data_IF_151351594696
#
_entry.id   IF_151351594696
#
_cell.length_a   1.000
_cell.length_b   1.000
_cell.length_c   1.000
_cell.angle_alpha   90.00
_cell.angle_beta   90.00
_cell.angle_gamma   90.00
#
_symmetry.space_group_name_H-M   'P 1'
#
loop_
_entity.id
_entity.type
_entity.pdbx_description
1 polymer ?
#
# COMPACT_ATOMS: atom_id res chain seq x y z
N UNK A 1 1.58 -55.40 27.40
CA UNK A 1 2.40 -54.65 27.81
C UNK A 1 3.20 -53.33 26.91
N UNK A 2 2.66 -52.52 26.91
CA UNK A 2 3.64 -51.61 25.78
C UNK A 2 4.90 -51.79 26.41
N UNK A 3 5.42 -53.01 24.92
CA UNK A 3 7.01 -52.20 24.75
C UNK A 3 8.23 -51.68 24.82
N UNK A 4 9.17 -51.54 25.05
CA UNK A 4 9.51 -49.79 25.21
C UNK A 4 9.95 -49.55 24.05
N UNK A 5 9.71 -49.69 22.82
CA UNK A 5 9.33 -49.29 21.37
C UNK A 5 8.31 -48.55 21.07
N UNK A 6 7.06 -48.78 21.92
CA UNK A 6 5.67 -47.81 21.97
C UNK A 6 5.60 -46.85 23.15
N UNK A 7 6.69 -46.83 23.73
CA UNK A 7 7.00 -45.74 24.82
C UNK A 7 7.88 -44.51 24.00
N UNK A 8 8.74 -45.12 23.38
CA UNK A 8 9.97 -44.09 22.61
C UNK A 8 8.66 -43.38 21.69
N UNK A 9 7.68 -44.02 20.78
CA UNK A 9 6.52 -43.67 19.84
C UNK A 9 5.93 -42.81 20.20
N UNK A 10 5.28 -42.75 21.43
CA UNK A 10 4.68 -42.42 22.43
C UNK A 10 5.01 -40.60 23.07
N UNK A 11 6.56 -40.37 23.25
CA UNK A 11 7.38 -39.60 23.76
C UNK A 11 7.41 -38.69 22.44
N UNK A 12 7.85 -39.54 21.27
CA UNK A 12 8.26 -38.40 19.67
C UNK A 12 6.66 -38.08 19.77
N UNK A 13 5.82 -38.76 19.82
CA UNK A 13 4.25 -37.89 19.29
C UNK A 13 3.94 -36.62 20.51
N UNK A 14 4.24 -36.81 21.43
CA UNK A 14 3.82 -35.84 22.81
C UNK A 14 4.67 -34.64 22.78
N UNK A 15 6.17 -35.26 21.92
CA UNK A 15 7.10 -34.28 22.04
C UNK A 15 6.93 -33.42 20.53
N UNK A 16 5.94 -34.10 19.46
CA UNK A 16 5.97 -33.22 18.14
C UNK A 16 4.53 -33.01 18.48
N UNK A 17 3.48 -33.09 18.97
CA UNK A 17 2.37 -32.37 19.20
C UNK A 17 2.71 -31.07 20.41
N UNK A 18 3.55 -31.33 21.68
CA UNK A 18 3.95 -29.93 22.09
C UNK A 18 4.57 -29.14 21.33
N UNK A 19 5.53 -29.63 20.56
CA UNK A 19 6.19 -28.74 19.73
C UNK A 19 5.25 -27.63 18.60
N UNK A 20 4.49 -28.50 18.11
CA UNK A 20 3.28 -27.78 16.91
C UNK A 20 2.36 -27.11 17.82
N UNK A 21 1.75 -27.67 19.49
CA UNK A 21 1.35 -26.68 20.28
C UNK A 21 1.94 -25.24 20.47
N UNK A 22 3.30 -25.46 20.74
CA UNK A 22 3.97 -23.88 21.17
C UNK A 22 4.24 -23.54 19.83
N UNK A 23 4.66 -23.63 18.53
CA UNK A 23 4.88 -23.10 17.53
C UNK A 23 3.31 -22.17 17.11
N UNK A 24 2.27 -22.78 17.27
CA UNK A 24 0.67 -22.32 17.08
C UNK A 24 0.75 -21.05 18.02
N UNK A 25 1.04 -21.35 19.45
CA UNK A 25 0.94 -20.73 20.55
C UNK A 25 1.77 -19.04 20.39
N UNK A 26 3.43 -19.72 19.51
CA UNK A 26 4.31 -18.64 18.98
C UNK A 26 3.81 -18.44 18.13
N UNK A 27 2.93 -18.65 17.03
CA UNK A 27 2.38 -17.81 15.95
C UNK A 27 0.91 -17.18 16.33
N UNK A 28 0.52 -17.28 17.65
CA UNK A 28 -0.99 -16.52 17.80
C UNK A 28 -0.38 -14.88 18.37
N UNK A 29 -0.34 -14.29 17.24
CA UNK A 29 -0.85 -12.95 17.23
C UNK A 29 -2.03 -12.50 18.21
N UNK A 30 -1.40 -12.02 19.01
CA UNK A 30 -2.47 -11.67 20.35
C UNK A 30 -2.86 -10.25 20.03
N UNK A 31 -3.75 -10.23 19.01
CA UNK A 31 -4.41 -8.80 18.30
C UNK A 31 -5.70 -8.70 19.30
N UNK A 32 -6.23 -7.60 19.49
CA UNK A 32 -7.34 -7.19 20.45
C UNK A 32 -8.72 -7.45 19.11
N UNK A 33 -9.56 -7.35 19.46
CA UNK A 33 -10.41 -7.25 18.68
C UNK A 33 -10.47 -6.10 17.39
N UNK A 34 -10.15 -5.23 18.00
CA UNK A 34 -10.25 -3.70 17.43
C UNK A 34 -9.13 -3.63 16.17
N UNK A 35 -7.94 -4.45 16.82
CA UNK A 35 -6.83 -4.18 15.50
C UNK A 35 -7.25 -5.48 14.64
N UNK A 36 -7.81 -6.73 14.72
CA UNK A 36 -8.25 -7.18 13.48
C UNK A 36 -9.58 -6.73 12.69
N UNK A 37 -10.42 -5.70 13.33
CA UNK A 37 -11.46 -5.37 12.55
C UNK A 37 -10.71 -4.15 11.59
N UNK A 38 -9.93 -3.53 12.41
CA UNK A 38 -9.09 -2.25 11.27
C UNK A 38 -8.16 -3.10 10.65
N UNK A 39 -7.33 -4.09 10.64
CA UNK A 39 -6.29 -4.60 9.56
C UNK A 39 -7.35 -5.13 8.65
N UNK A 40 -8.40 -5.98 8.76
CA UNK A 40 -9.41 -6.39 7.73
C UNK A 40 -9.92 -5.47 7.08
N UNK A 41 -10.70 -4.41 7.87
CA UNK A 41 -11.36 -3.07 7.06
C UNK A 41 -9.96 -2.64 6.13
N UNK A 42 -9.08 -2.67 6.44
CA UNK A 42 -7.68 -1.94 5.71
C UNK A 42 -7.37 -2.99 4.73
N UNK A 43 -7.47 -4.39 4.55
CA UNK A 43 -7.30 -5.34 3.60
C UNK A 43 -8.68 -5.39 2.92
N UNK A 44 -9.32 -5.14 2.64
CA UNK A 44 -10.57 -4.86 2.08
C UNK A 44 -10.10 -3.56 1.39
N UNK A 45 -9.99 -2.84 1.77
CA UNK A 45 -9.80 -1.03 1.07
C UNK A 45 -8.63 -1.46 -0.04
N UNK A 46 -7.43 -1.97 0.61
CA UNK A 46 -6.72 -2.38 -0.24
C UNK A 46 -7.31 -2.81 -1.39
N UNK A 47 -7.73 -3.57 -1.26
CA UNK A 47 -8.22 -4.77 -2.56
C UNK A 47 -9.88 -3.50 -3.33
N UNK A 48 -10.32 -2.78 -2.88
CA UNK A 48 -10.88 -1.93 -3.47
C UNK A 48 -10.42 -1.17 -4.02
N UNK A 49 -8.82 -0.63 -3.64
CA UNK A 49 -8.15 0.41 -4.03
C UNK A 49 -7.13 -0.25 -5.22
N UNK A 50 -6.69 -1.17 -5.41
CA UNK A 50 -6.16 -1.81 -6.50
C UNK A 50 -7.16 -2.50 -7.66
N UNK A 51 -8.63 -2.43 -7.35
CA UNK A 51 -9.53 -2.93 -8.38
C UNK A 51 -9.52 -1.40 -9.08
N UNK A 52 -8.81 -0.19 -8.87
CA UNK A 52 -9.11 0.86 -9.90
C UNK A 52 -9.56 2.24 -9.24
N UNK A 53 -9.98 1.94 -8.08
CA UNK A 53 -10.84 3.05 -7.59
C UNK A 53 -9.51 3.79 -6.67
N UNK A 54 -9.23 4.99 -6.95
CA UNK A 54 -7.68 5.66 -6.25
C UNK A 54 -8.67 6.61 -5.45
N UNK A 55 -7.38 7.16 -4.75
CA UNK A 55 -7.30 8.30 -3.39
C UNK A 55 -8.10 7.95 -2.32
N UNK A 56 -7.93 6.32 -2.25
CA UNK A 56 -8.49 5.85 -0.62
C UNK A 56 -7.16 5.35 -0.52
N UNK A 57 -6.30 5.61 -0.51
CA UNK A 57 -4.98 5.23 -0.03
C UNK A 57 -4.51 5.80 1.31
N UNK A 58 -5.41 7.05 1.49
CA UNK A 58 -4.92 7.24 3.00
C UNK A 58 -5.74 6.64 3.81
N UNK A 59 -6.91 6.42 3.90
CA UNK A 59 -8.36 5.42 4.88
C UNK A 59 -7.17 4.05 4.88
N UNK A 60 -6.31 3.71 3.90
CA UNK A 60 -6.14 2.49 4.39
C UNK A 60 -4.55 3.07 5.41
N UNK A 61 -4.05 3.37 5.08
CA UNK A 61 -2.57 3.67 5.87
C UNK A 61 -2.90 4.39 7.27
N UNK A 62 -3.99 5.50 7.30
CA UNK A 62 -4.43 5.87 8.92
C UNK A 62 -5.36 4.91 9.62
N UNK A 63 -5.86 3.60 9.13
CA UNK A 63 -6.53 2.60 9.73
C UNK A 63 -5.78 1.67 10.47
N UNK A 64 -4.39 1.13 9.51
CA UNK A 64 -3.39 0.77 9.89
C UNK A 64 -2.10 1.39 10.84
N UNK A 65 -1.98 2.61 11.02
CA UNK A 65 -0.95 3.88 11.96
C UNK A 65 -2.12 3.26 13.16
N UNK A 66 -3.38 3.21 13.00
CA UNK A 66 -4.30 3.31 14.52
C UNK A 66 -4.61 2.19 15.37
N UNK A 67 -4.07 0.70 14.54
CA UNK A 67 -3.96 -0.86 14.60
C UNK A 67 -3.08 -0.95 15.12
N UNK A 68 -0.91 -0.56 14.94
CA UNK A 68 -0.17 -1.33 14.89
C UNK A 68 1.22 -0.31 14.98
N UNK A 69 0.35 1.51 14.99
CA UNK A 69 1.36 2.24 15.06
C UNK A 69 2.01 2.65 13.96
N UNK A 70 2.70 3.76 13.61
CA UNK A 70 2.84 4.94 12.38
C UNK A 70 3.75 4.01 11.21
N UNK A 71 5.10 3.71 12.13
CA UNK A 71 6.12 2.88 11.69
C UNK A 71 6.17 1.78 11.03
N UNK A 72 5.47 0.81 11.98
CA UNK A 72 5.18 -0.39 11.43
C UNK A 72 3.95 -0.66 10.38
N UNK A 73 2.86 0.21 10.28
CA UNK A 73 2.07 -0.03 9.26
C UNK A 73 2.64 -0.09 8.24
N UNK A 74 3.79 0.67 7.39
CA UNK A 74 4.02 1.09 6.68
C UNK A 74 4.70 -0.22 6.04
N UNK A 75 5.36 -0.86 7.00
CA UNK A 75 5.79 -2.41 6.81
C UNK A 75 4.75 -3.45 6.33
N UNK A 76 3.91 -3.45 7.91
CA UNK A 76 2.58 -4.37 7.08
C UNK A 76 2.09 -4.50 5.79
N UNK A 77 1.69 -3.15 5.84
CA UNK A 77 0.66 -3.03 4.18
C UNK A 77 1.43 -3.13 3.06
N UNK A 78 2.95 -3.22 3.28
CA UNK A 78 3.64 -4.02 1.64
C UNK A 78 3.56 -5.04 1.21
N UNK A 79 3.67 -6.14 1.63
CA UNK A 79 3.15 -7.36 1.29
C UNK A 79 1.73 -7.71 0.70
N UNK A 80 0.96 -6.47 1.36
CA UNK A 80 -0.96 -6.77 1.35
C UNK A 80 -0.83 -6.09 -0.15
N UNK A 81 0.42 -4.62 -0.28
CA UNK A 81 -0.13 -4.09 -1.67
C UNK A 81 0.52 -4.56 -3.00
N UNK A 82 1.46 -5.62 -2.50
CA UNK A 82 2.00 -6.55 -3.27
C UNK A 82 1.04 -7.73 -4.06
N UNK A 83 0.81 -7.83 -3.00
CA UNK A 83 -0.63 -9.41 -3.53
C UNK A 83 -1.63 -8.70 -4.12
N UNK A 84 -1.83 -7.67 -3.56
CA UNK A 84 -3.25 -6.48 -4.30
C UNK A 84 -2.78 -6.29 -6.05
N UNK A 85 -1.67 -5.84 -5.57
CA UNK A 85 -0.92 -5.34 -7.34
C UNK A 85 -0.70 -7.06 -7.75
N UNK A 86 -0.41 -7.81 -7.92
CA UNK A 86 -0.11 -8.80 -8.60
C UNK A 86 -1.83 -9.29 -9.52
N UNK A 87 -2.85 -9.06 -7.68
CA UNK A 87 -4.10 -9.23 -8.97
C UNK A 87 -4.95 -8.33 -10.13
N UNK A 88 -4.03 -7.13 -9.86
CA UNK A 88 -4.50 -5.84 -10.72
C UNK A 88 -3.49 -5.68 -11.62
N UNK A 89 -2.15 -6.29 -11.89
CA UNK A 89 -1.75 -6.56 -13.23
C UNK A 89 -1.92 -7.79 -13.68
N UNK A 90 -2.33 -9.08 -13.03
CA UNK A 90 -3.27 -10.17 -13.66
C UNK A 90 -4.37 -9.57 -14.88
N UNK A 91 -5.31 -8.58 -13.81
CA UNK A 91 -6.51 -7.94 -14.80
C UNK A 91 -6.32 -6.83 -15.97
N UNK A 92 -5.32 -6.13 -15.35
CA UNK A 92 -5.09 -4.76 -16.34
C UNK A 92 -3.92 -4.74 -17.11
N UNK A 93 -3.07 -5.81 -17.03
CA UNK A 93 -1.70 -5.77 -17.82
C UNK A 93 -1.92 -5.20 -19.54
N UNK A 94 -3.66 -5.86 -19.95
CA UNK A 94 -3.56 -5.77 -21.37
C UNK A 94 -3.01 -3.75 -22.09
N UNK A 95 -3.68 -2.63 -20.86
CA UNK A 95 -3.32 -1.15 -20.89
C UNK A 95 -2.30 -0.72 -20.90
N UNK A 96 -1.75 -1.20 -20.25
CA UNK A 96 -0.65 -0.85 -19.72
C UNK A 96 0.34 -0.14 -20.80
N UNK A 97 0.32 1.31 -20.57
CA UNK A 97 1.19 2.67 -21.32
C UNK A 97 2.92 2.18 -20.42
N UNK A 98 3.51 1.69 -20.93
CA UNK A 98 4.88 1.34 -20.62
C UNK A 98 6.10 2.65 -20.64
N UNK A 99 5.91 3.27 -21.99
CA UNK A 99 6.44 4.62 -22.04
C UNK A 99 6.38 5.87 -20.38
N UNK A 100 5.35 5.70 -20.00
CA UNK A 100 4.94 6.53 -18.77
C UNK A 100 6.23 5.99 -17.45
N UNK A 101 5.49 4.51 -17.67
CA UNK A 101 6.53 4.38 -16.48
C UNK A 101 7.98 4.19 -16.69
N UNK A 102 8.79 4.05 -17.54
CA UNK A 102 10.24 4.15 -17.63
C UNK A 102 10.67 5.77 -17.19
N UNK A 103 9.49 6.46 -17.86
CA UNK A 103 9.83 7.92 -17.27
C UNK A 103 9.82 8.49 -16.22
N UNK A 104 9.16 7.75 -15.45
CA UNK A 104 8.16 8.17 -14.15
C UNK A 104 8.90 6.95 -12.82
N UNK A 105 8.95 6.14 -13.20
CA UNK A 105 9.57 4.83 -12.06
C UNK A 105 11.07 4.96 -11.45
N UNK A 106 12.25 6.00 -12.55
CA UNK A 106 13.62 5.91 -12.06
C UNK A 106 13.38 7.12 -10.86
N UNK A 107 12.94 8.16 -11.38
CA UNK A 107 12.54 9.26 -10.00
C UNK A 107 11.86 9.10 -8.85
N UNK A 108 10.73 7.80 -9.08
CA UNK A 108 10.53 6.90 -8.19
C UNK A 108 11.35 6.24 -7.11
N UNK A 109 11.91 5.74 -7.55
CA UNK A 109 13.59 4.65 -7.15
C UNK A 109 13.74 5.55 -6.22
N UNK A 110 14.52 7.09 -6.55
CA UNK A 110 15.43 8.01 -6.51
C UNK A 110 14.47 8.10 -5.09
N UNK A 111 13.36 8.76 -5.16
CA UNK A 111 12.51 9.04 -4.50
C UNK A 111 12.15 7.88 -2.75
N UNK A 112 12.33 6.88 -3.12
CA UNK A 112 12.21 5.69 -2.58
C UNK A 112 13.86 5.95 -1.51
N UNK A 113 14.66 5.78 -2.22
CA UNK A 113 16.11 5.92 -1.57
C UNK A 113 16.25 6.97 -0.60
N UNK A 114 15.80 8.25 -1.19
CA UNK A 114 15.43 9.44 -0.05
C UNK A 114 14.83 9.05 1.62
N UNK A 115 13.61 8.82 0.87
CA UNK A 115 12.81 8.15 2.07
C UNK A 115 13.57 7.06 3.02
N UNK A 116 13.77 5.97 2.50
CA UNK A 116 14.44 5.22 3.25
C UNK A 116 15.69 5.74 4.17
N UNK A 117 16.16 6.69 3.43
CA UNK A 117 17.44 7.59 4.32
C UNK A 117 16.87 8.44 5.33
N UNK A 118 15.92 9.12 4.80
CA UNK A 118 14.83 10.21 5.99
C UNK A 118 14.46 9.18 7.35
N UNK A 119 13.65 8.06 6.85
CA UNK A 119 13.12 7.23 7.48
C UNK A 119 13.80 6.66 8.76
N UNK A 120 15.15 5.69 8.30
CA UNK A 120 15.86 4.91 9.24
C UNK A 120 16.04 5.06 10.41
N UNK A 121 16.60 6.52 10.68
CA UNK A 121 16.61 6.83 12.23
C UNK A 121 15.93 7.74 12.49
N UNK A 122 14.85 7.90 12.67
CA UNK A 122 13.56 8.49 13.14
C UNK A 122 12.78 7.51 14.43
N UNK A 123 12.80 8.54 15.38
CA UNK A 123 11.33 8.08 16.65
C UNK A 123 9.96 7.97 15.95
N UNK A 124 9.36 7.41 16.41
CA UNK A 124 8.04 7.17 16.60
C UNK A 124 7.25 8.26 16.68
N UNK A 125 7.18 9.19 17.24
CA UNK A 125 6.91 10.41 17.32
C UNK A 125 7.14 11.50 15.73
N UNK A 126 8.61 11.37 15.98
CA UNK A 126 9.22 12.19 14.43
C UNK A 126 8.31 11.53 13.16
N UNK A 127 8.78 10.24 13.17
CA UNK A 127 7.93 9.41 11.98
C UNK A 127 6.06 9.77 11.87
N UNK A 128 5.42 9.77 12.91
CA UNK A 128 4.26 10.00 12.72
C UNK A 128 4.06 11.53 12.48
N UNK A 129 4.74 12.53 12.85
CA UNK A 129 4.52 13.93 12.39
C UNK A 129 5.08 14.32 10.58
N UNK A 130 6.29 13.30 10.39
CA UNK A 130 6.37 13.08 9.15
C UNK A 130 5.24 13.16 8.15
N UNK A 131 4.79 11.83 8.44
CA UNK A 131 3.93 11.05 7.62
C UNK A 131 2.42 11.71 7.87
N UNK A 132 2.20 12.84 8.63
CA UNK A 132 1.36 14.05 8.81
C UNK A 132 1.74 14.97 7.72
N UNK A 133 2.63 15.23 7.85
CA UNK A 133 3.48 16.34 7.12
C UNK A 133 3.64 16.18 5.43
N UNK A 134 3.43 14.79 5.01
CA UNK A 134 3.51 14.02 4.06
C UNK A 134 2.01 13.95 3.59
N UNK A 135 0.86 13.23 4.03
CA UNK A 135 -0.30 13.24 3.93
C UNK A 135 -1.06 14.50 3.63
N UNK A 136 -0.76 15.73 4.55
CA UNK A 136 -1.15 17.33 4.17
C UNK A 136 -0.38 17.74 2.65
N UNK A 137 0.47 17.50 2.52
CA UNK A 137 1.22 18.04 1.86
C UNK A 137 0.81 17.19 0.27
N UNK A 138 0.61 16.16 0.30
CA UNK A 138 0.20 15.55 -1.01
C UNK A 138 -1.25 15.87 -1.23
N UNK A 139 -1.84 16.62 -0.30
CA UNK A 139 -3.48 16.50 -0.64
C UNK A 139 -3.58 18.41 -0.68
N UNK A 140 -2.63 19.36 -0.04
CA UNK A 140 -2.49 20.97 -0.98
C UNK A 140 -1.81 20.78 -1.89
N UNK A 141 -1.10 19.73 -2.11
CA UNK A 141 -0.39 19.55 -3.89
C UNK A 141 -1.69 19.54 -5.00
N UNK A 142 -2.53 18.33 -4.08
CA UNK A 142 -3.77 17.41 -5.22
C UNK A 142 -4.75 18.95 -5.76
N UNK A 143 -5.03 19.79 -4.43
CA UNK A 143 -6.11 20.74 -4.88
C UNK A 143 -5.40 21.59 -5.57
N UNK A 144 -4.30 22.29 -5.74
CA UNK A 144 -3.52 23.56 -6.05
C UNK A 144 -3.37 23.14 -7.54
N UNK A 145 -3.42 21.61 -7.96
CA UNK A 145 -3.16 20.83 -9.47
C UNK A 145 -4.55 20.87 -9.75
N UNK A 146 -5.89 20.61 -9.10
CA UNK A 146 -6.87 20.24 -9.58
C UNK A 146 -7.59 21.95 -10.02
N UNK A 147 -7.22 22.97 -9.80
CA UNK A 147 -8.03 24.26 -9.90
C UNK A 147 -6.76 24.59 -10.80
N UNK A 148 -5.68 23.77 -11.14
CA UNK A 148 -5.11 24.62 -13.03
C UNK A 148 -5.67 24.30 -14.11
N UNK A 149 -6.35 25.17 -14.56
CA UNK A 149 -7.32 24.85 -15.89
C UNK A 149 -6.41 24.38 -17.47
N UNK A 150 -4.96 24.28 -16.79
CA UNK A 150 -3.98 24.30 -18.11
C UNK A 150 -4.45 23.19 -18.38
N UNK A 151 -4.47 22.76 -20.33
CA UNK A 151 -4.54 21.78 -21.19
C UNK A 151 -3.70 21.26 -21.58
N UNK A 152 -2.20 21.82 -21.68
CA UNK A 152 -1.05 21.14 -22.14
C UNK A 152 -0.36 19.98 -21.28
N UNK A 153 -0.85 18.72 -22.06
CA UNK A 153 0.22 17.93 -21.29
C UNK A 153 1.57 18.44 -20.90
N UNK A 154 1.94 18.32 -19.85
CA UNK A 154 3.69 18.48 -19.88
C UNK A 154 4.38 17.49 -20.30
N UNK A 155 5.29 18.18 -20.80
CA UNK A 155 6.31 17.92 -22.21
C UNK A 155 7.87 18.00 -21.29
N UNK A 156 8.01 18.68 -20.50
CA UNK A 156 9.90 18.96 -19.73
C UNK A 156 10.10 17.63 -18.84
N UNK A 157 11.18 17.55 -18.58
CA UNK A 157 11.58 15.93 -17.88
C UNK A 157 11.31 16.34 -16.31
N UNK A 158 11.27 17.75 -16.50
CA UNK A 158 11.42 18.09 -14.37
C UNK A 158 9.57 18.01 -13.96
N UNK A 159 8.76 17.81 -14.78
CA UNK A 159 7.57 17.26 -14.25
C UNK A 159 7.65 16.19 -13.71
N UNK A 160 7.86 14.99 -14.36
CA UNK A 160 7.69 13.37 -14.23
C UNK A 160 8.80 13.60 -13.61
N UNK A 161 10.50 14.35 -13.18
CA UNK A 161 11.25 14.05 -11.88
C UNK A 161 10.83 14.23 -10.66
N UNK A 162 9.88 16.05 -10.52
CA UNK A 162 9.68 16.15 -9.16
C UNK A 162 8.25 15.63 -8.83
N UNK A 163 7.38 14.85 -9.70
CA UNK A 163 6.19 14.12 -9.19
C UNK A 163 7.03 12.63 -9.23
N UNK A 164 7.93 11.68 -9.76
CA UNK A 164 8.31 10.83 -9.26
C UNK A 164 9.51 10.97 -8.14
N UNK A 165 10.34 11.77 -7.71
CA UNK A 165 10.61 11.86 -6.61
C UNK A 165 9.68 11.83 -5.01
N UNK A 166 8.38 12.68 -5.54
CA UNK A 166 7.90 12.80 -4.38
C UNK A 166 6.87 11.85 -4.25
N UNK A 167 6.48 11.05 -5.14
CA UNK A 167 5.72 9.47 -5.28
C UNK A 167 6.75 8.79 -4.79
N UNK A 168 7.95 8.81 -4.80
CA UNK A 168 9.13 7.74 -4.11
C UNK A 168 9.29 7.92 -2.67
N UNK A 169 9.02 9.08 -1.97
CA UNK A 169 9.15 9.62 -1.25
C UNK A 169 8.11 9.32 0.15
N UNK A 170 6.81 9.61 -0.89
CA UNK A 170 5.42 9.56 0.05
C UNK A 170 4.89 8.18 0.61
N UNK A 171 5.22 7.22 -0.73
CA UNK A 171 5.34 5.85 -1.05
C UNK A 171 6.36 4.97 0.54
N UNK A 172 7.26 5.66 0.64
CA UNK A 172 8.35 4.84 1.75
C UNK A 172 7.97 5.32 3.14
N UNK A 173 7.51 6.39 2.83
CA UNK A 173 7.34 7.14 4.43
C UNK A 173 5.71 6.86 4.94
N UNK A 174 4.94 6.57 3.89
CA UNK A 174 3.38 6.14 3.97
C UNK A 174 2.38 5.64 3.55
N UNK A 175 3.14 4.90 2.03
CA UNK A 175 2.59 4.18 1.09
C UNK A 175 1.23 5.00 0.55
N UNK A 176 1.98 6.75 0.22
CA UNK A 176 0.81 7.72 -0.40
C UNK A 176 1.69 8.07 -1.65
N UNK A 177 2.07 7.06 -2.23
CA UNK A 177 2.37 7.94 -3.62
C UNK A 177 1.23 7.81 -4.89
N UNK A 178 0.23 7.41 -4.35
CA UNK A 178 -0.95 7.49 -5.04
C UNK A 178 -1.27 9.39 -5.19
N UNK A 179 -1.10 10.22 -4.38
CA UNK A 179 -1.46 11.43 -4.66
C UNK A 179 -0.43 12.16 -6.03
N UNK A 180 0.82 11.49 -6.22
CA UNK A 180 1.57 12.63 -6.84
C UNK A 180 1.65 11.52 -8.35
N UNK A 181 1.22 10.02 -8.09
CA UNK A 181 1.23 9.48 -9.45
C UNK A 181 -0.17 9.73 -10.62
N UNK A 182 -1.04 9.50 -9.55
CA UNK A 182 -2.55 10.13 -9.98
C UNK A 182 -2.11 11.55 -10.45
N UNK A 183 -1.67 12.44 -9.59
CA UNK A 183 -1.51 13.60 -10.58
C UNK A 183 -0.47 13.64 -11.79
N UNK A 184 0.48 13.29 -11.90
CA UNK A 184 1.35 12.78 -13.32
C UNK A 184 0.70 12.52 -14.10
N UNK A 185 -0.18 10.75 -13.71
CA UNK A 185 -1.27 10.26 -15.11
C UNK A 185 -2.29 11.24 -15.43
N UNK A 186 -2.95 11.75 -14.62
CA UNK A 186 -4.07 12.99 -15.03
C UNK A 186 -3.95 13.81 -15.65
N UNK A 187 -2.19 14.60 -15.77
CA UNK A 187 -1.51 15.58 -16.58
C UNK A 187 -1.23 15.22 -17.26
N UNK A 188 -0.83 13.51 -17.72
CA UNK A 188 -0.41 12.84 -18.77
C UNK A 188 -2.13 12.47 -19.57
N UNK A 189 -3.23 12.57 -19.08
CA UNK A 189 -4.84 12.65 -19.91
C UNK A 189 -5.04 11.11 -20.28
N UNK A 190 -4.33 10.50 -19.80
CA UNK A 190 -4.95 8.58 -19.84
C UNK A 190 -6.28 8.37 -19.76
N UNK A 191 -6.66 8.14 -20.28
CA UNK A 191 -7.96 6.85 -20.54
C UNK A 191 -7.56 6.32 -19.16
N UNK A 192 -8.94 5.95 -18.73
CA UNK A 192 -9.39 5.21 -17.08
C UNK A 192 -8.67 3.83 -17.43
N UNK A 193 -9.01 3.18 -18.50
CA UNK A 193 -8.32 2.20 -18.13
C UNK A 193 -7.00 1.76 -18.72
N UNK A 194 -6.10 2.73 -19.28
CA UNK A 194 -4.68 2.75 -19.33
C UNK A 194 -4.15 3.35 -17.98
N UNK A 195 -4.83 4.28 -17.25
CA UNK A 195 -4.89 4.63 -16.07
C UNK A 195 -4.51 3.81 -15.19
N UNK A 196 -5.14 3.04 -14.71
CA UNK A 196 -5.85 1.46 -14.19
C UNK A 196 -4.51 0.93 -14.36
N UNK A 197 -4.41 0.03 -15.95
CA UNK A 197 -3.13 -0.47 -16.07
C UNK A 197 -2.16 -0.46 -16.06
N UNK A 198 -1.35 1.23 -16.63
CA UNK A 198 -0.17 1.46 -16.08
C UNK A 198 0.30 1.87 -14.50
N UNK A 199 -0.97 2.34 -14.00
CA UNK A 199 -0.62 2.40 -12.01
C UNK A 199 -0.63 0.94 -11.63
N UNK A 200 -1.36 0.26 -11.62
CA UNK A 200 -1.16 -1.19 -11.76
C UNK A 200 0.43 -1.99 -11.72
N UNK A 201 1.17 -1.96 -12.85
CA UNK A 201 2.62 -2.17 -13.04
C UNK A 201 3.64 -1.20 -12.42
N UNK A 202 3.54 0.13 -12.22
CA UNK A 202 4.45 1.09 -11.72
C UNK A 202 4.07 0.66 -10.13
N UNK A 203 2.83 0.38 -9.59
CA UNK A 203 2.69 0.08 -8.25
C UNK A 203 3.53 -1.10 -7.71
N UNK A 204 3.40 -1.99 -8.54
CA UNK A 204 3.59 -3.35 -8.22
C UNK A 204 5.21 -3.42 -8.39
N UNK A 205 5.66 -2.92 -9.59
CA UNK A 205 7.46 -2.36 -9.77
C UNK A 205 7.95 -2.04 -8.62
N UNK A 206 7.39 -0.47 -7.89
CA UNK A 206 7.89 0.23 -6.58
C UNK A 206 7.64 -0.34 -5.11
N UNK A 207 6.92 -1.28 -5.34
CA UNK A 207 6.42 -2.52 -4.35
C UNK A 207 7.59 -3.40 -3.46
N UNK A 208 7.48 -3.80 -5.05
CA UNK A 208 8.91 -4.94 -4.71
C UNK A 208 9.94 -4.06 -4.51
N UNK A 209 10.39 -3.04 -5.15
CA UNK A 209 11.72 -2.39 -5.00
C UNK A 209 11.98 -1.84 -3.67
N UNK A 210 10.95 -1.30 -2.77
CA UNK A 210 10.94 -1.08 -1.23
C UNK A 210 10.86 -2.19 -0.26
N UNK A 211 10.46 -3.26 -0.90
CA UNK A 211 10.04 -4.79 0.10
C UNK A 211 11.53 -4.76 0.77
N UNK A 212 12.86 -4.75 -0.01
CA UNK A 212 14.27 -4.66 0.64
C UNK A 212 14.55 -3.94 1.57
N UNK A 213 13.82 -2.79 1.86
CA UNK A 213 14.18 -1.94 2.65
C UNK A 213 13.42 -2.42 4.10
N UNK A 214 12.43 -2.35 3.74
CA UNK A 214 11.64 -2.56 4.66
C UNK A 214 11.69 -4.03 5.63
N UNK A 215 12.86 -5.09 4.83
CA UNK A 215 13.06 -5.81 5.81
C UNK A 215 14.56 -5.34 6.23
N UNK A 216 15.33 -5.01 5.43
CA UNK A 216 16.49 -5.07 6.05
C UNK A 216 17.36 -3.86 6.94
N UNK A 217 16.84 -2.69 6.37
CA UNK A 217 17.05 -1.17 6.81
C UNK A 217 16.14 -0.99 8.04
N UNK A 218 14.82 -0.81 7.72
CA UNK A 218 13.61 -0.44 8.94
C UNK A 218 12.96 -1.38 9.90
N UNK A 219 13.53 -2.49 9.27
CA UNK A 219 13.29 -4.06 9.95
C UNK A 219 11.65 -3.89 10.51
N UNK A 220 10.43 -3.18 9.54
CA UNK A 220 8.99 -3.51 10.01
C UNK A 220 8.04 -4.33 9.42
N UNK A 221 9.04 -5.53 8.87
CA UNK A 221 8.83 -6.67 8.38
C UNK A 221 9.29 -8.02 9.30
N UNK A 222 8.32 -8.45 9.91
CA UNK A 222 8.53 -9.64 11.20
C UNK A 222 7.80 -10.92 10.24
N UNK A 223 8.22 -12.03 10.66
CA UNK A 223 7.89 -13.36 10.93
C UNK A 223 5.86 -13.15 11.12
N UNK A 224 5.94 -12.65 12.07
CA UNK A 224 4.81 -12.38 12.66
C UNK A 224 3.79 -11.33 11.33
N UNK A 225 3.80 -10.66 11.37
CA UNK A 225 3.67 -9.19 10.17
C UNK A 225 3.62 -10.38 9.01
N UNK A 226 4.13 -11.37 8.82
CA UNK A 226 4.07 -11.97 7.86
C UNK A 226 2.99 -12.69 7.42
N UNK A 227 3.09 -13.58 8.66
CA UNK A 227 1.44 -14.21 9.67
C UNK A 227 0.49 -13.95 9.18
N UNK A 228 0.20 -12.48 9.96
CA UNK A 228 -0.62 -11.78 9.79
C UNK A 228 -1.00 -11.64 8.97
N UNK A 229 -0.38 -10.82 8.17
CA UNK A 229 -0.33 -10.33 6.25
C UNK A 229 -1.39 -11.71 5.37
N UNK A 230 -0.95 -13.02 5.79
CA UNK A 230 -1.64 -14.13 4.97
C UNK A 230 -3.06 -14.42 5.33
N UNK A 231 -3.06 -14.06 6.84
CA UNK A 231 -4.38 -13.96 7.25
C UNK A 231 -5.59 -13.20 6.86
N UNK A 232 -4.90 -11.68 6.10
CA UNK A 232 -5.81 -10.42 5.83
C UNK A 232 -6.05 -10.67 4.04
N UNK A 233 -5.24 -11.70 3.44
CA UNK A 233 -5.20 -11.52 1.92
C UNK A 233 -6.76 -12.11 1.50
N UNK A 234 -7.86 -13.29 2.19
CA UNK A 234 -9.18 -13.20 1.80
C UNK A 234 -10.13 -11.40 1.92
N UNK A 235 -9.56 -10.78 2.80
CA UNK A 235 -10.11 -9.40 2.77
C UNK A 235 -9.68 -8.65 1.58
N UNK A 236 -8.66 -8.53 1.10
CA UNK A 236 -7.85 -8.20 -0.31
C UNK A 236 -9.00 -8.36 -1.29
N UNK A 237 -8.75 -9.90 -1.69
CA UNK A 237 -10.04 -10.52 -2.72
C UNK A 237 -11.14 -10.31 -2.20
N UNK A 238 -11.68 -10.22 -1.54
CA UNK A 238 -13.35 -9.71 -1.32
C UNK A 238 -13.10 -8.06 -2.17
N UNK A 239 -11.99 -7.41 -1.54
CA UNK A 239 -12.16 -6.02 -1.72
C UNK A 239 -11.79 -6.06 -3.29
N UNK A 240 -10.80 -6.52 -4.33
CA UNK A 240 -10.86 -6.29 -5.70
C UNK A 240 -12.10 -7.18 -6.28
N UNK A 241 -12.74 -7.90 -5.63
CA UNK A 241 -14.12 -7.77 -6.50
C UNK A 241 -15.20 -7.09 -6.57
N UNK A 242 -15.20 -6.59 -5.19
CA UNK A 242 -16.20 -5.40 -5.03
C UNK A 242 -15.90 -4.37 -5.87
N UNK A 243 -14.59 -4.12 -5.65
CA UNK A 243 -13.91 -2.48 -6.64
C UNK A 243 -14.28 -2.79 -7.70
N UNK A 244 -13.93 -3.96 -8.50
CA UNK A 244 -13.81 -4.24 -9.77
C UNK A 244 -15.53 -4.10 -10.27
N UNK A 245 -16.21 -4.66 -9.46
CA UNK A 245 -17.28 -4.73 -9.76
C UNK A 245 -17.93 -2.48 -9.90
N UNK A 246 -17.90 -1.81 -9.01
CA UNK A 246 -17.76 -0.50 -8.57
C UNK A 246 -16.98 0.38 -9.66
N UNK A 247 -16.06 -0.11 -10.46
CA UNK A 247 -15.11 0.64 -11.33
C UNK A 247 -15.38 0.44 -12.25
N UNK A 248 -16.20 -0.66 -13.01
CA UNK A 248 -17.19 -0.96 -14.34
C UNK A 248 -18.26 0.14 -14.25
N UNK A 249 -18.58 0.08 -13.68
CA UNK A 249 -20.21 1.59 -13.10
C UNK A 249 -19.64 3.08 -13.50
N UNK A 250 -18.25 3.16 -12.99
CA UNK A 250 -17.95 4.58 -13.21
C UNK A 250 -17.51 5.29 -14.55
N UNK A 251 -17.77 6.10 -15.14
CA UNK A 251 -18.01 7.23 -16.07
C UNK A 251 -16.70 7.69 -16.31
N UNK A 252 -16.03 7.58 -17.73
CA UNK A 252 -14.98 8.34 -17.01
C UNK A 252 -15.22 10.18 -16.58
N UNK A 253 -15.59 10.80 -17.33
CA UNK A 253 -15.48 11.98 -16.67
C UNK A 253 -15.93 12.07 -14.60
N UNK A 254 -16.49 11.08 -14.04
CA UNK A 254 -17.32 10.87 -13.19
C UNK A 254 -15.46 10.71 -12.05
N UNK A 255 -14.79 9.70 -12.79
CA UNK A 255 -13.68 8.85 -12.44
C UNK A 255 -12.91 9.98 -11.98
N UNK A 256 -12.24 10.93 -12.42
CA UNK A 256 -11.58 12.08 -12.39
C UNK A 256 -12.17 12.91 -10.91
N UNK A 257 -13.32 12.92 -11.04
CA UNK A 257 -13.83 13.73 -9.72
C UNK A 257 -13.77 13.01 -8.64
N UNK A 258 -13.92 11.60 -8.46
CA UNK A 258 -14.34 10.57 -7.63
C UNK A 258 -12.67 10.54 -7.21
N UNK A 259 -11.59 10.45 -7.59
CA UNK A 259 -10.05 10.40 -7.43
C UNK A 259 -9.91 11.76 -6.37
N UNK A 260 -10.21 12.91 -6.83
CA UNK A 260 -10.00 14.38 -6.00
C UNK A 260 -11.02 14.48 -4.72
N UNK A 261 -11.67 13.82 -4.96
CA UNK A 261 -12.53 13.94 -3.52
C UNK A 261 -12.54 13.04 -2.59
N UNK A 262 -12.45 11.56 -3.08
CA UNK A 262 -11.98 10.86 -1.70
C UNK A 262 -10.56 11.34 -1.44
N UNK A 263 -9.65 11.83 -2.29
CA UNK A 263 -8.36 11.84 -1.49
C UNK A 263 -8.63 13.32 -1.18
N UNK A 264 -9.01 14.19 -1.09
CA UNK A 264 -9.54 15.53 -0.17
C UNK A 264 -10.13 14.98 1.28
N UNK A 265 -11.17 14.35 1.05
CA UNK A 265 -11.88 13.74 2.35
C UNK A 265 -10.60 12.62 3.00
N UNK A 266 -9.90 12.27 2.55
CA UNK A 266 -9.02 11.39 3.10
C UNK A 266 -8.21 12.53 4.06
N UNK A 267 -7.77 13.39 3.77
CA UNK A 267 -7.27 14.58 4.15
C UNK A 267 -7.44 15.26 5.31
N UNK A 268 -9.01 15.42 5.11
CA UNK A 268 -9.35 16.49 6.11
C UNK A 268 -9.87 15.52 7.40
N UNK A 269 -10.22 14.04 7.17
CA UNK A 269 -10.24 12.84 7.76
C UNK A 269 -9.06 13.07 9.24
N UNK A 270 -7.93 13.60 8.37
CA UNK A 270 -6.31 13.20 9.15
C UNK A 270 -6.54 14.75 10.14
N UNK A 271 -6.51 15.84 9.48
CA UNK A 271 -6.71 17.42 9.97
C UNK A 271 -7.36 17.76 11.30
N UNK A 272 -8.47 16.77 11.24
CA UNK A 272 -9.09 16.23 12.52
C UNK A 272 -9.39 16.33 13.74
N UNK A 273 -7.80 15.02 13.82
CA UNK A 273 -7.74 14.06 14.67
C UNK A 273 -5.97 14.52 15.25
#
# INVERSE_FOLDING_TARGET
MIGSKGIIFLYILLLNFIYTHYMLSLLSLELTSMQWFLALLSAFIIGVSKSGIKGIAILIVTLMALAFGAKESTGLIVPLLIVGDIFAVIYYNRHTQWKYIVRFLPWMMLGVLIGVFIGKDLDELTFKNSMAVVILGSVIMMYWWDRKKSKNVPTHWAFAGSMGIMAGITTMIGNLAGAFSNIFFLAMRLPKNEFIGTAAWLFFIINIFKLPFHIFVWKTITLDSFILNLKLIPGILLGLFVGIFLVTKIKEGFYRKMILFLTALGSLLILLR
#
